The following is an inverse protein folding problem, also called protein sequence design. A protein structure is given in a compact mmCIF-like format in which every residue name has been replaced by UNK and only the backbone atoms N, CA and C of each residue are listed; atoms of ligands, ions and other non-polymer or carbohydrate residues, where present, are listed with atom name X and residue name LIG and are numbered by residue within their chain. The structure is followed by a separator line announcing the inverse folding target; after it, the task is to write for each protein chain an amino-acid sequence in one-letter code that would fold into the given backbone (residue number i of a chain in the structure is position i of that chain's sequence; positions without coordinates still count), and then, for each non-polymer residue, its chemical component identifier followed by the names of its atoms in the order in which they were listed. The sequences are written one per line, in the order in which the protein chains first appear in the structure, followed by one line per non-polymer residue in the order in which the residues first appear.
data_IF_328537977686
#
_entry.id   IF_328537977686
#
_cell.length_a   1.000
_cell.length_b   1.000
_cell.length_c   1.000
_cell.angle_alpha   90.00
_cell.angle_beta   90.00
_cell.angle_gamma   90.00
#
_symmetry.space_group_name_H-M   'P 1'
#
loop_
_entity.id
_entity.type
_entity.pdbx_description
1 polymer ?
#
# COMPACT_ATOMS: atom_id res chain seq x y z
N UNK A 1 -14.48 2.59 16.73
CA UNK A 1 -12.78 2.75 15.81
C UNK A 1 -12.09 1.79 15.90
N UNK A 2 -12.05 1.29 17.61
CA UNK A 2 -11.11 0.26 17.97
C UNK A 2 -10.34 -0.74 16.93
N UNK A 3 -11.12 -1.78 16.50
CA UNK A 3 -10.91 -2.11 15.77
C UNK A 3 -9.95 -2.35 14.13
N UNK A 4 -10.02 -0.80 14.19
CA UNK A 4 -8.80 -0.52 12.91
C UNK A 4 -7.60 0.17 13.41
N UNK A 5 -7.60 -0.04 14.63
CA UNK A 5 -6.19 0.87 15.17
C UNK A 5 -5.90 -0.32 15.43
N UNK A 6 -4.18 -0.21 14.88
CA UNK A 6 -3.00 -0.75 15.14
C UNK A 6 -1.67 0.00 15.86
N UNK A 7 -1.24 -0.42 16.86
CA UNK A 7 -0.23 0.39 17.79
C UNK A 7 1.19 -0.51 17.13
N UNK A 8 2.37 -0.11 16.80
CA UNK A 8 3.37 -0.34 16.36
C UNK A 8 4.33 0.45 16.78
N UNK A 9 5.48 -0.05 17.74
CA UNK A 9 6.77 0.50 18.29
C UNK A 9 7.86 -0.51 17.73
N UNK A 10 8.66 -0.16 17.54
CA UNK A 10 10.06 -1.10 17.61
C UNK A 10 11.28 -0.27 18.54
N UNK A 11 11.33 -1.34 19.19
CA UNK A 11 13.25 -1.15 19.93
C UNK A 11 12.01 -0.89 21.42
N UNK A 12 10.82 -1.27 22.02
CA UNK A 12 10.48 -1.03 23.50
C UNK A 12 10.11 -1.84 23.71
N UNK A 13 10.24 -2.10 25.05
CA UNK A 13 9.38 -3.87 26.24
C UNK A 13 7.99 -3.66 25.87
N UNK A 14 7.42 -4.71 25.32
CA UNK A 14 5.83 -4.88 25.20
C UNK A 14 4.99 -4.53 26.23
N UNK A 15 5.29 -4.39 27.62
CA UNK A 15 4.81 -4.24 29.12
C UNK A 15 4.90 -2.49 29.06
N UNK A 16 6.26 -2.33 28.50
CA UNK A 16 5.95 -0.83 28.89
C UNK A 16 5.27 0.25 27.78
N UNK A 17 5.23 -0.30 26.59
CA UNK A 17 4.38 0.23 25.54
C UNK A 17 2.49 0.07 25.92
N UNK A 18 1.95 -1.09 26.35
CA UNK A 18 1.03 -1.38 26.65
C UNK A 18 0.49 -0.68 28.16
N UNK A 19 1.51 -0.12 29.00
CA UNK A 19 1.26 0.63 30.24
C UNK A 19 1.14 2.02 30.11
N UNK A 20 1.62 2.85 29.02
CA UNK A 20 1.01 3.66 28.42
C UNK A 20 0.04 3.45 27.38
N UNK A 21 -0.09 3.02 26.44
CA UNK A 21 -0.99 2.85 25.53
C UNK A 21 -2.57 2.57 25.97
N UNK A 22 -2.49 1.60 27.07
CA UNK A 22 -3.76 0.61 27.38
C UNK A 22 -4.95 1.83 27.98
N UNK A 23 -4.27 2.54 28.58
CA UNK A 23 -5.21 4.37 29.41
C UNK A 23 -5.56 4.92 28.42
N UNK A 24 -4.52 5.28 27.25
CA UNK A 24 -4.97 6.49 26.00
C UNK A 24 -6.06 5.58 24.91
N UNK A 25 -6.42 4.42 24.65
CA UNK A 25 -7.20 3.71 23.93
C UNK A 25 -7.96 2.68 24.19
N UNK A 26 -8.03 2.47 25.77
CA UNK A 26 -9.27 2.06 26.66
C UNK A 26 -10.14 2.16 26.17
N UNK A 27 -10.99 3.63 26.51
CA UNK A 27 -12.10 4.51 25.98
C UNK A 27 -12.78 4.32 24.49
N UNK A 28 -12.09 3.95 23.88
CA UNK A 28 -12.34 3.78 22.33
C UNK A 28 -13.96 3.39 22.15
N UNK A 29 -14.88 3.59 21.39
CA UNK A 29 -15.91 2.88 20.96
C UNK A 29 -15.62 1.54 20.28
N UNK A 30 -16.12 0.59 20.80
CA UNK A 30 -16.25 -0.52 19.19
C UNK A 30 -17.45 -0.15 18.72
N UNK A 31 -17.20 0.12 17.40
CA UNK A 31 -17.76 0.27 16.44
C UNK A 31 -18.29 -1.82 15.27
N UNK A 32 -19.25 -1.66 14.90
CA UNK A 32 -18.92 -2.62 14.20
C UNK A 32 -17.84 -2.17 12.74
N UNK A 33 -17.20 -3.67 12.00
CA UNK A 33 -16.42 -3.09 11.40
C UNK A 33 -17.00 -2.78 9.97
N UNK A 34 -17.16 -1.64 9.36
CA UNK A 34 -17.42 -1.27 8.03
C UNK A 34 -16.89 -2.39 6.55
N UNK A 35 -17.65 -2.92 6.23
CA UNK A 35 -17.66 -3.72 4.78
C UNK A 35 -17.08 -2.76 4.32
N UNK A 36 -15.64 -3.34 3.74
CA UNK A 36 -14.62 -3.18 2.60
C UNK A 36 -15.23 -2.29 1.26
N UNK A 37 -15.10 -1.32 0.88
CA UNK A 37 -15.51 -0.94 -0.40
C UNK A 37 -15.52 -1.37 -1.68
N UNK A 38 -15.77 -1.99 -2.67
CA UNK A 38 -15.51 -2.91 -3.32
C UNK A 38 -15.40 -2.16 -4.78
N UNK A 39 -13.85 -2.48 -4.74
CA UNK A 39 -13.52 -1.79 -6.37
C UNK A 39 -13.10 -2.82 -7.43
N UNK A 40 -13.38 -2.42 -8.64
CA UNK A 40 -13.35 -2.76 -10.06
C UNK A 40 -12.32 -2.27 -10.99
N UNK A 41 -11.10 -3.08 -11.54
CA UNK A 41 -10.55 -2.25 -12.68
C UNK A 41 -11.52 -2.07 -13.91
N UNK A 42 -11.58 -0.87 -14.07
CA UNK A 42 -12.04 -0.70 -15.43
C UNK A 42 -11.53 -0.20 -16.67
N UNK A 43 -10.15 -0.06 -16.61
CA UNK A 43 -9.05 0.56 -17.30
C UNK A 43 -9.31 1.71 -17.45
N UNK A 44 -9.17 2.49 -18.40
CA UNK A 44 -8.88 4.66 -18.86
C UNK A 44 -7.68 4.60 -19.57
N UNK A 45 -7.66 5.88 -19.59
CA UNK A 45 -6.70 6.93 -20.58
C UNK A 45 -7.28 8.08 -19.66
N UNK A 46 -6.21 8.77 -19.25
CA UNK A 46 -6.14 10.32 -18.87
C UNK A 46 -5.10 11.04 -19.16
N UNK A 47 -5.02 12.15 -19.35
CA UNK A 47 -4.32 13.03 -20.21
C UNK A 47 -4.62 14.43 -19.56
N UNK A 48 -3.70 15.31 -18.94
CA UNK A 48 -3.49 16.41 -18.81
C UNK A 48 -2.64 17.20 -19.17
N UNK A 49 -2.69 18.57 -19.75
CA UNK A 49 -1.90 19.39 -19.94
C UNK A 49 -1.12 20.05 -18.84
N UNK A 50 0.04 20.53 -18.78
CA UNK A 50 1.06 20.95 -18.03
C UNK A 50 2.13 21.95 -18.37
N UNK A 51 2.31 22.87 -18.03
CA UNK A 51 3.29 23.60 -17.88
C UNK A 51 4.47 23.56 -17.94
N UNK A 52 5.20 22.31 -17.50
CA UNK A 52 6.34 21.42 -17.08
C UNK A 52 7.53 21.62 -17.90
N UNK A 53 7.11 21.91 -18.96
CA UNK A 53 7.94 21.28 -20.62
C UNK A 53 8.50 19.54 -20.89
N UNK A 54 7.40 18.94 -19.55
CA UNK A 54 8.18 17.84 -19.98
C UNK A 54 6.64 17.09 -19.13
N UNK A 55 6.99 15.57 -20.87
CA UNK A 55 5.90 14.75 -20.88
C UNK A 55 6.00 14.01 -19.82
N UNK A 56 5.36 13.63 -18.86
CA UNK A 56 5.31 12.17 -17.94
C UNK A 56 4.08 11.58 -18.58
N UNK A 57 4.08 9.85 -18.99
CA UNK A 57 3.01 9.51 -19.05
C UNK A 57 3.59 8.07 -17.56
N UNK A 58 2.48 7.09 -17.46
CA UNK A 58 2.42 6.18 -16.31
C UNK A 58 1.65 5.09 -17.23
N UNK A 59 1.97 3.88 -17.06
CA UNK A 59 1.43 2.74 -17.34
C UNK A 59 0.96 1.66 -16.28
N UNK A 60 -0.47 1.64 -15.69
CA UNK A 60 -0.43 0.45 -14.95
C UNK A 60 -1.60 -0.63 -15.86
N UNK A 61 -1.03 -1.94 -15.15
CA UNK A 61 -1.99 -3.36 -15.24
C UNK A 61 -2.41 -3.95 -14.03
N UNK A 62 -4.21 -4.69 -14.29
CA UNK A 62 -4.49 -5.11 -12.78
C UNK A 62 -3.71 -6.10 -13.01
N UNK A 63 -3.13 -6.80 -11.51
CA UNK A 63 -3.20 -7.99 -11.49
C UNK A 63 -3.64 -8.36 -10.16
N UNK A 64 -4.72 -9.49 -10.53
CA UNK A 64 -5.94 -9.87 -9.17
C UNK A 64 -5.07 -10.97 -8.45
N UNK A 65 -5.77 -10.07 -6.89
CA UNK A 65 -4.83 -11.14 -5.75
C UNK A 65 -4.69 -10.21 -4.84
N UNK A 66 -3.93 -8.91 -4.40
CA UNK A 66 -3.78 -7.97 -3.88
C UNK A 66 -2.78 -9.21 -2.44
N UNK A 67 -2.69 -8.49 -1.36
CA UNK A 67 -2.11 -8.88 -0.67
C UNK A 67 -2.45 -10.07 0.55
N UNK A 68 -3.56 -10.33 0.41
CA UNK A 68 -4.28 -11.56 0.38
C UNK A 68 -3.70 -13.11 -0.22
N UNK A 69 -3.15 -12.57 -1.48
CA UNK A 69 -2.66 -13.72 -2.64
C UNK A 69 -0.83 -13.75 -2.12
N UNK A 70 0.08 -13.73 -1.47
CA UNK A 70 0.91 -13.81 -0.81
C UNK A 70 1.90 -14.06 -1.95
N UNK A 71 1.59 -15.22 -2.59
CA UNK A 71 2.72 -15.74 -3.96
C UNK A 71 2.51 -14.53 -5.06
N UNK A 72 1.21 -14.27 -5.18
CA UNK A 72 1.19 -13.65 -6.18
C UNK A 72 1.85 -12.23 -6.06
N UNK A 73 1.43 -11.54 -4.61
CA UNK A 73 2.14 -10.37 -4.44
C UNK A 73 3.90 -10.70 -4.42
N UNK A 74 4.17 -11.77 -4.13
CA UNK A 74 5.60 -11.66 -4.16
C UNK A 74 6.29 -11.56 -5.51
N UNK A 75 5.56 -12.53 -6.45
CA UNK A 75 5.48 -12.19 -7.78
C UNK A 75 5.48 -11.56 -8.49
N UNK A 76 4.80 -10.34 -7.85
CA UNK A 76 4.85 -8.85 -8.41
C UNK A 76 5.99 -8.52 -7.87
N UNK A 77 6.33 -8.37 -6.91
CA UNK A 77 7.50 -7.53 -6.08
C UNK A 77 8.49 -8.21 -7.22
N UNK A 78 9.00 -9.14 -7.36
CA UNK A 78 9.91 -9.52 -8.02
C UNK A 78 10.18 -9.01 -9.45
N UNK A 79 9.15 -9.40 -10.49
CA UNK A 79 8.82 -9.06 -11.47
C UNK A 79 9.29 -7.14 -11.61
N UNK A 80 8.33 -6.30 -10.69
CA UNK A 80 8.60 -4.64 -10.31
C UNK A 80 10.45 -4.94 -10.44
N UNK A 81 10.99 -5.21 -9.36
CA UNK A 81 12.74 -5.64 -9.36
C UNK A 81 13.11 -5.64 -10.94
N UNK A 82 12.96 -6.52 -11.39
CA UNK A 82 13.08 -6.96 -12.94
C UNK A 82 13.17 -5.95 -13.65
N UNK A 83 11.64 -5.74 -14.01
CA UNK A 83 11.52 -4.45 -15.22
C UNK A 83 12.02 -3.28 -14.73
N UNK A 84 12.46 -2.74 -13.35
CA UNK A 84 13.44 -1.74 -12.94
C UNK A 84 14.68 -1.81 -12.89
N UNK A 85 14.74 -3.15 -12.58
CA UNK A 85 16.35 -3.16 -13.14
C UNK A 85 17.28 -3.26 -14.29
N UNK A 86 15.95 -3.86 -15.45
CA UNK A 86 16.04 -3.95 -17.01
C UNK A 86 16.00 -2.44 -17.50
N UNK A 87 15.11 -1.59 -17.33
CA UNK A 87 15.33 -0.24 -17.69
C UNK A 87 16.11 0.58 -17.72
N UNK A 88 16.76 0.60 -16.32
CA UNK A 88 17.20 1.13 -15.77
C UNK A 88 19.02 0.70 -16.40
N UNK A 89 18.99 -0.51 -16.62
CA UNK A 89 20.37 -0.58 -17.52
C UNK A 89 20.16 -0.29 -19.13
N UNK A 90 18.93 -0.26 -19.76
CA UNK A 90 19.00 0.13 -21.19
C UNK A 90 19.09 1.64 -21.44
N UNK A 91 18.81 2.53 -19.64
CA UNK A 91 19.03 3.74 -20.20
C UNK A 91 20.66 3.82 -19.84
N UNK A 92 20.94 3.28 -19.38
CA UNK A 92 22.48 3.43 -18.97
C UNK A 92 23.57 2.83 -19.51
N UNK A 93 23.05 2.45 -20.85
CA UNK A 93 23.95 1.31 -21.80
C UNK A 93 23.95 2.61 -23.64
#
# INVERSE_FOLDING_TARGET
MAPRIVLVASGVEHEELLFVAEPLFSDLPSVPRLEEPKSMYTGGDYRCQSESGRTHFALAVELPGGWHKLKDAMVLTILQVLIMSYIFLLFCT
#
